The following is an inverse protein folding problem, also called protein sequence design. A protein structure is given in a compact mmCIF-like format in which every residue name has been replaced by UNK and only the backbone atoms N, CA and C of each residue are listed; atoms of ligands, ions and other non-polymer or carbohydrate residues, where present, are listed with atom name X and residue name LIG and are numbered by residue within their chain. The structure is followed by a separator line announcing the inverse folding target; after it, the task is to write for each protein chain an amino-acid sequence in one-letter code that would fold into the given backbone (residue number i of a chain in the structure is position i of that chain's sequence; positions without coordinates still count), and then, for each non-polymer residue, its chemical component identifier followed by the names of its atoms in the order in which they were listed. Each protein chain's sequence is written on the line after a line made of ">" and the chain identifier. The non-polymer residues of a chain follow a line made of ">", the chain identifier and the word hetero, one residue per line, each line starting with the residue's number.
data_IF_889419141686
#
_entry.id   IF_889419141686
#
_cell.length_a   1.000
_cell.length_b   1.000
_cell.length_c   1.000
_cell.angle_alpha   90.00
_cell.angle_beta   90.00
_cell.angle_gamma   90.00
#
_symmetry.space_group_name_H-M   'P 1'
#
loop_
_entity.id
_entity.type
_entity.pdbx_description
1 polymer ?
#
# COMPACT_ATOMS: atom_id res chain seq x y z
N UNK A 1 7.82 -5.52 -12.95
CA UNK A 1 6.36 -5.80 -12.31
C UNK A 1 6.73 -6.57 -11.49
N UNK A 2 7.03 -8.44 -11.88
CA UNK A 2 6.65 -9.58 -11.22
C UNK A 2 7.59 -9.70 -10.04
N UNK A 3 8.63 -9.69 -10.91
CA UNK A 3 9.95 -9.44 -9.26
C UNK A 3 9.48 -8.77 -8.10
N UNK A 4 8.90 -7.32 -8.50
CA UNK A 4 8.49 -6.63 -7.18
C UNK A 4 7.21 -7.01 -6.74
N UNK A 5 6.10 -7.11 -7.31
CA UNK A 5 4.86 -7.83 -6.88
C UNK A 5 5.31 -9.35 -5.59
N UNK A 6 6.16 -9.93 -6.53
CA UNK A 6 7.10 -11.20 -5.70
C UNK A 6 7.90 -10.44 -4.18
N UNK A 7 8.42 -9.85 -4.28
CA UNK A 7 9.26 -8.68 -3.35
C UNK A 7 8.30 -8.58 -2.20
N UNK A 8 6.84 -7.66 -2.95
CA UNK A 8 5.65 -6.91 -1.94
C UNK A 8 5.33 -8.02 -1.06
N UNK A 9 5.51 -9.50 -1.40
CA UNK A 9 4.60 -10.44 -1.07
C UNK A 9 5.25 -11.04 -0.10
N UNK A 10 6.43 -10.67 0.10
CA UNK A 10 7.39 -11.45 1.34
C UNK A 10 7.04 -10.29 2.36
N UNK A 11 6.87 -9.25 2.50
CA UNK A 11 6.42 -8.09 3.38
C UNK A 11 5.95 -9.37 4.92
N UNK A 12 4.66 -10.04 4.63
CA UNK A 12 3.99 -10.37 6.11
C UNK A 12 4.77 -11.66 6.55
N UNK A 13 5.92 -12.41 5.75
CA UNK A 13 6.34 -13.38 5.99
C UNK A 13 7.97 -13.14 6.45
N UNK A 14 8.28 -11.95 6.65
CA UNK A 14 9.61 -11.11 7.15
C UNK A 14 9.27 -10.71 8.73
N UNK A 15 7.49 -10.46 8.29
CA UNK A 15 7.26 -9.94 9.61
C UNK A 15 6.93 -10.70 10.73
N UNK A 16 6.49 -12.09 10.09
CA UNK A 16 6.46 -13.35 11.10
C UNK A 16 7.42 -13.75 11.66
N UNK A 17 8.65 -14.29 10.54
CA UNK A 17 9.95 -14.34 11.27
C UNK A 17 10.42 -13.56 12.14
N UNK A 18 10.29 -12.09 12.42
CA UNK A 18 10.79 -10.96 12.96
C UNK A 18 9.96 -11.42 14.35
N UNK A 19 8.95 -11.71 14.20
CA UNK A 19 8.15 -12.39 15.78
C UNK A 19 8.89 -13.36 16.04
N UNK A 20 8.94 -14.53 15.57
CA UNK A 20 9.61 -15.67 15.72
C UNK A 20 10.95 -15.94 16.35
N UNK A 21 11.96 -14.69 15.64
CA UNK A 21 13.02 -14.25 16.25
C UNK A 21 13.07 -13.60 17.34
N UNK A 22 11.87 -12.80 18.01
CA UNK A 22 11.70 -12.48 19.77
C UNK A 22 11.84 -10.99 18.91
N UNK A 23 11.94 -10.41 18.17
CA UNK A 23 11.84 -9.28 17.58
C UNK A 23 10.81 -8.32 18.14
N UNK A 24 10.43 -7.35 19.02
CA UNK A 24 9.27 -6.00 18.87
C UNK A 24 9.00 -5.90 17.53
N UNK A 25 7.72 -5.33 17.56
CA UNK A 25 7.32 -4.71 16.28
C UNK A 25 7.93 -3.22 16.19
N UNK A 26 8.01 -2.66 17.46
CA UNK A 26 8.82 -0.87 17.45
C UNK A 26 10.27 -1.76 16.70
N UNK A 27 10.86 -2.27 17.39
CA UNK A 27 12.06 -2.51 16.88
C UNK A 27 12.34 -3.02 15.43
N UNK A 28 11.62 -3.96 15.45
CA UNK A 28 11.78 -4.69 13.70
C UNK A 28 11.25 -3.50 12.73
N UNK A 29 10.08 -2.41 12.77
CA UNK A 29 9.99 -1.59 12.04
C UNK A 29 10.95 -0.46 12.05
N UNK A 30 11.42 0.19 13.28
CA UNK A 30 12.86 0.95 13.37
C UNK A 30 13.59 0.85 12.47
N UNK A 31 14.08 -0.56 12.61
CA UNK A 31 15.32 -0.99 11.99
C UNK A 31 14.99 -1.48 10.34
N UNK A 32 13.94 -1.70 9.77
CA UNK A 32 13.56 -1.84 8.41
C UNK A 32 13.80 -0.45 7.45
N UNK A 33 12.94 0.65 8.68
CA UNK A 33 12.57 1.96 7.99
C UNK A 33 14.05 2.69 7.68
N UNK A 34 15.06 2.87 9.13
CA UNK A 34 16.17 3.05 8.96
C UNK A 34 16.88 2.56 7.75
N UNK A 35 17.06 1.33 8.01
CA UNK A 35 17.99 1.19 6.87
C UNK A 35 17.74 0.88 5.10
N UNK A 36 15.94 1.13 5.12
CA UNK A 36 15.30 1.57 3.97
C UNK A 36 15.71 3.02 3.50
N UNK A 37 15.74 3.75 4.36
CA UNK A 37 15.76 5.04 4.23
C UNK A 37 17.42 5.15 3.87
N UNK A 38 18.45 4.86 4.56
CA UNK A 38 19.48 5.02 3.87
C UNK A 38 20.07 4.13 2.68
N UNK A 39 19.17 2.64 2.27
CA UNK A 39 19.55 2.53 1.04
C UNK A 39 18.73 3.24 -0.13
N UNK A 40 17.33 3.91 0.23
CA UNK A 40 16.68 4.89 -0.84
C UNK A 40 17.80 6.20 -1.20
N UNK A 41 18.41 6.66 0.21
CA UNK A 41 18.82 7.62 -0.36
C UNK A 41 20.00 7.27 -1.36
N UNK A 42 20.81 6.57 -0.78
CA UNK A 42 21.41 5.71 -1.92
C UNK A 42 21.34 5.59 -3.08
N UNK A 43 20.62 4.81 -3.16
CA UNK A 43 19.90 4.97 -4.65
C UNK A 43 19.25 5.85 -5.41
N UNK A 44 18.75 7.02 -4.56
CA UNK A 44 18.07 8.42 -4.85
C UNK A 44 19.40 8.99 -5.74
N UNK A 45 20.24 9.74 -4.71
CA UNK A 45 21.87 10.00 -5.13
C UNK A 45 22.25 9.26 -6.39
N UNK A 46 22.56 8.22 -6.32
CA UNK A 46 22.90 6.91 -8.02
C UNK A 46 22.53 7.70 -8.63
N UNK A 47 20.85 7.65 -8.59
CA UNK A 47 19.81 7.94 -10.01
C UNK A 47 20.10 9.33 -9.96
N UNK A 48 20.71 10.56 -9.25
CA UNK A 48 20.55 11.88 -9.28
C UNK A 48 19.56 12.62 -9.16
N UNK A 49 18.72 11.76 -8.66
CA UNK A 49 17.41 12.20 -8.06
C UNK A 49 17.42 12.60 -6.12
N UNK A 50 18.38 14.07 -6.30
CA UNK A 50 18.89 14.44 -5.36
C UNK A 50 17.05 14.82 -3.85
N UNK A 51 16.80 14.17 -2.78
CA UNK A 51 15.74 14.69 -2.71
C UNK A 51 15.96 16.33 -1.16
N UNK A 52 17.09 16.68 -1.75
CA UNK A 52 17.71 17.66 -0.72
C UNK A 52 17.47 19.18 -1.51
N UNK A 53 17.45 18.73 -3.10
CA UNK A 53 16.48 20.01 -4.00
C UNK A 53 14.77 20.09 -4.32
N UNK A 54 14.28 19.50 -3.30
CA UNK A 54 12.72 19.05 -3.03
C UNK A 54 12.46 20.50 -2.99
N UNK A 55 11.37 21.31 -3.55
CA UNK A 55 11.18 22.45 -2.38
C UNK A 55 10.41 22.03 -0.84
N UNK A 56 10.89 23.12 0.38
CA UNK A 56 10.74 23.08 1.32
C UNK A 56 8.77 22.34 2.24
N UNK A 57 8.54 22.63 1.18
CA UNK A 57 6.78 22.24 1.72
C UNK A 57 6.59 20.92 0.98
N UNK A 58 7.09 20.75 -0.44
CA UNK A 58 6.65 19.21 -0.57
C UNK A 58 8.10 18.42 0.49
N UNK A 59 9.23 18.74 0.89
CA UNK A 59 9.73 17.89 1.69
C UNK A 59 8.91 17.32 3.37
N UNK A 60 8.98 18.26 3.44
CA UNK A 60 7.61 18.68 4.86
C UNK A 60 6.75 17.78 4.77
N UNK A 61 5.76 17.78 3.32
CA UNK A 61 4.31 16.88 3.51
C UNK A 61 5.02 15.18 3.26
N UNK A 62 5.96 15.17 2.91
CA UNK A 62 6.66 13.94 2.59
C UNK A 62 7.02 13.49 4.00
N UNK A 63 7.63 13.78 4.73
CA UNK A 63 8.14 13.61 5.63
C UNK A 63 7.00 13.06 6.56
N UNK A 64 5.70 14.17 6.46
CA UNK A 64 4.79 14.03 7.25
C UNK A 64 3.93 12.70 6.75
N UNK A 65 4.05 12.44 5.57
CA UNK A 65 2.81 11.25 5.00
C UNK A 65 3.86 10.05 5.57
N UNK A 66 5.16 9.91 5.45
CA UNK A 66 5.98 8.74 6.22
C UNK A 66 5.88 8.66 7.76
N UNK A 67 5.74 9.93 8.54
CA UNK A 67 5.94 10.04 10.06
C UNK A 67 4.67 9.41 10.37
N UNK A 68 3.22 10.07 9.60
CA UNK A 68 1.97 9.78 10.35
C UNK A 68 1.82 8.92 9.78
N UNK A 69 1.27 8.82 8.18
CA UNK A 69 0.36 7.99 7.97
C UNK A 69 0.96 6.33 7.29
N UNK A 70 1.97 6.33 7.16
CA UNK A 70 2.70 5.05 6.45
C UNK A 70 3.00 4.79 7.84
N UNK A 71 3.74 5.22 8.99
CA UNK A 71 3.56 4.84 10.25
C UNK A 71 2.58 4.12 10.87
N UNK A 72 1.53 4.67 10.84
CA UNK A 72 -0.25 4.30 11.11
C UNK A 72 -0.20 3.08 10.68
N UNK A 73 -0.27 2.99 9.25
CA UNK A 73 -0.67 1.88 8.16
C UNK A 73 0.21 0.64 8.47
N UNK A 74 2.18 0.93 8.52
CA UNK A 74 2.93 -0.40 9.01
C UNK A 74 2.63 -0.85 10.50
N UNK A 75 2.33 -0.09 11.35
CA UNK A 75 2.20 0.05 12.88
C UNK A 75 0.50 -1.24 12.52
N UNK A 76 -0.36 -0.79 11.84
CA UNK A 76 -1.24 -1.49 12.14
C UNK A 76 -1.42 -2.94 11.35
N UNK A 77 -0.82 -3.25 9.80
CA UNK A 77 -0.82 -4.03 9.52
C UNK A 77 0.45 -4.99 10.36
N UNK A 78 1.27 -4.82 10.84
CA UNK A 78 2.29 -5.34 11.57
C UNK A 78 1.92 -6.01 13.25
N UNK A 79 0.86 -4.86 14.01
CA UNK A 79 0.15 -5.56 14.91
C UNK A 79 -0.90 -6.78 15.04
N UNK A 80 -1.72 -6.62 13.47
CA UNK A 80 -2.41 -7.67 12.95
C UNK A 80 -1.26 -8.65 12.72
N UNK A 81 -0.56 -8.83 12.21
CA UNK A 81 0.33 -9.86 12.07
C UNK A 81 0.72 -10.85 13.12
N UNK A 82 0.40 -9.37 14.49
CA UNK A 82 0.90 -10.66 15.72
C UNK A 82 -0.14 -12.02 15.88
N UNK A 83 -1.29 -11.69 15.66
CA UNK A 83 -2.00 -12.31 16.44
C UNK A 83 -2.65 -13.18 14.93
N UNK A 84 -2.83 -12.83 14.05
CA UNK A 84 -3.75 -13.29 13.01
C UNK A 84 -2.33 -14.36 11.93
N UNK A 85 -3.24 -14.76 11.15
CA UNK A 85 -2.55 -15.63 9.77
C UNK A 85 -2.22 -14.66 9.06
N UNK A 86 -0.70 -14.82 8.32
CA UNK A 86 -0.12 -14.24 7.66
C UNK A 86 -0.99 -13.98 5.84
N UNK A 87 -1.37 -14.68 5.64
CA UNK A 87 -2.39 -15.25 4.42
C UNK A 87 -3.78 -14.29 4.91
N UNK A 88 -4.67 -14.54 6.01
CA UNK A 88 -5.59 -13.68 5.83
C UNK A 88 -5.55 -12.33 6.43
N UNK A 89 -4.21 -11.67 7.05
CA UNK A 89 -3.98 -10.08 7.00
C UNK A 89 -3.67 -9.68 5.88
N UNK A 90 -3.23 -10.67 5.02
CA UNK A 90 -3.05 -9.69 3.30
C UNK A 90 -4.24 -9.51 2.64
N UNK A 91 -4.66 -10.60 2.85
CA UNK A 91 -6.09 -10.52 1.93
C UNK A 91 -6.90 -9.21 2.56
N UNK A 92 -7.22 -9.36 3.65
CA UNK A 92 -8.04 -7.94 4.19
C UNK A 92 -7.51 -6.66 3.87
N UNK A 93 -6.04 -6.74 3.90
CA UNK A 93 -5.32 -5.20 3.33
C UNK A 93 -5.82 -4.99 2.19
N UNK A 94 -5.40 -6.24 0.96
CA UNK A 94 -5.86 -5.76 -0.12
C UNK A 94 -7.22 -5.61 -0.83
N UNK A 95 -8.12 -5.00 0.42
CA UNK A 95 -9.32 -4.28 0.01
C UNK A 95 -9.18 -3.10 -0.64
N UNK A 96 -7.50 -2.21 0.01
CA UNK A 96 -7.31 -1.16 -0.52
C UNK A 96 -7.79 -0.33 -1.70
N UNK A 97 -8.23 -1.21 -3.10
CA UNK A 97 -8.26 -0.63 -4.18
C UNK A 97 -9.45 -0.41 -4.13
N UNK A 98 -10.47 -1.49 -3.80
CA UNK A 98 -11.87 -0.87 -3.77
C UNK A 98 -12.53 0.50 -2.58
N UNK A 99 -11.24 0.52 -1.37
CA UNK A 99 -11.92 1.56 -0.50
C UNK A 99 -11.36 2.86 -1.36
N UNK A 100 -9.86 2.88 -2.05
CA UNK A 100 -9.47 4.00 -3.02
C UNK A 100 -10.37 4.55 -3.73
N UNK A 101 -11.29 3.71 -4.91
CA UNK A 101 -12.44 3.79 -5.48
C UNK A 101 -13.64 4.28 -4.50
N UNK A 102 -14.24 4.07 -3.70
CA UNK A 102 -15.16 4.47 -2.70
C UNK A 102 -14.77 5.80 -2.49
N UNK A 103 -13.41 5.82 -1.53
CA UNK A 103 -13.22 7.25 -1.25
C UNK A 103 -13.00 8.50 -1.81
N UNK A 104 -12.19 8.11 -3.31
CA UNK A 104 -12.42 9.12 -4.29
C UNK A 104 -13.77 9.34 -4.34
N UNK A 105 -14.52 8.58 -5.08
CA UNK A 105 -16.44 8.84 -4.98
C UNK A 105 -16.76 9.62 -4.19
N UNK A 106 -16.90 9.50 -2.86
CA UNK A 106 -17.19 10.01 -1.60
C UNK A 106 -16.53 11.32 -1.36
N UNK A 107 -15.38 11.94 -1.63
CA UNK A 107 -14.48 12.92 -0.91
C UNK A 107 -14.03 13.37 -1.91
N UNK A 108 -13.65 12.96 -3.11
CA UNK A 108 -13.23 13.24 -4.48
C UNK A 108 -14.13 13.79 -5.87
N UNK A 109 -15.19 13.54 -5.72
CA UNK A 109 -16.02 13.33 -6.15
C UNK A 109 -16.05 12.80 -7.41
N UNK A 110 -14.72 12.02 -7.90
CA UNK A 110 -14.26 11.20 -9.04
C UNK A 110 -15.64 10.53 -9.79
N UNK A 111 -15.97 10.20 -10.35
CA UNK A 111 -17.10 9.25 -11.39
C UNK A 111 -16.55 7.89 -11.12
N UNK A 112 -17.17 7.19 -10.70
CA UNK A 112 -17.83 5.92 -10.91
C UNK A 112 -18.62 5.35 -11.90
N UNK A 113 -17.92 4.07 -12.46
CA UNK A 113 -18.96 3.24 -13.34
C UNK A 113 -19.39 2.28 -12.81
N UNK A 114 -20.40 1.26 -13.10
CA UNK A 114 -21.23 0.34 -12.52
C UNK A 114 -20.26 -0.84 -12.32
N UNK A 115 -18.72 -1.18 -13.25
CA UNK A 115 -18.07 -2.54 -12.87
C UNK A 115 -17.42 -1.53 -11.69
N UNK A 116 -16.95 -0.37 -10.94
CA UNK A 116 -16.11 0.19 -9.84
C UNK A 116 -17.37 -0.66 -8.76
N UNK A 117 -18.79 -0.13 -8.93
CA UNK A 117 -19.51 -0.76 -8.05
C UNK A 117 -19.74 -2.46 -7.89
N UNK A 118 -19.58 -3.43 -9.00
CA UNK A 118 -20.06 -4.38 -9.00
C UNK A 118 -18.55 -5.15 -7.85
N UNK A 119 -17.31 -4.54 -8.65
CA UNK A 119 -16.32 -4.52 -7.96
C UNK A 119 -16.21 -4.59 -6.21
N UNK A 120 -16.65 -3.51 -5.72
CA UNK A 120 -16.50 -2.94 -4.51
C UNK A 120 -17.69 -3.46 -3.48
N UNK A 121 -18.80 -4.53 -4.14
CA UNK A 121 -19.76 -5.20 -3.57
C UNK A 121 -19.31 -6.42 -3.45
N UNK A 122 -18.03 -6.89 -4.45
CA UNK A 122 -17.85 -7.84 -4.21
C UNK A 122 -16.65 -7.74 -3.16
N UNK A 123 -15.85 -7.29 -3.20
CA UNK A 123 -14.26 -7.02 -2.00
C UNK A 123 -15.22 -6.90 -1.07
N UNK A 124 -16.12 -6.18 -0.63
CA UNK A 124 -17.16 -6.50 0.79
C UNK A 124 -17.52 -7.72 1.24
N UNK A 125 -18.32 -8.49 0.42
CA UNK A 125 -18.58 -9.33 0.59
C UNK A 125 -17.68 -10.28 0.73
N UNK A 126 -16.48 -10.48 -0.31
CA UNK A 126 -15.39 -11.10 0.37
C UNK A 126 -14.65 -11.28 1.66
N UNK A 127 -14.68 -9.82 1.56
CA UNK A 127 -13.84 -9.69 3.32
C UNK A 127 -15.22 -10.11 4.69
N UNK A 128 -16.52 -9.51 3.83
CA UNK A 128 -17.22 -10.47 5.29
C UNK A 128 -17.45 -12.68 5.27
N UNK A 129 -16.91 -12.71 4.06
CA UNK A 129 -16.45 -14.07 3.81
C UNK A 129 -15.22 -14.61 4.56
N UNK A 130 -14.24 -14.18 4.42
CA UNK A 130 -12.33 -14.18 4.85
C UNK A 130 -12.93 -13.95 6.68
N UNK A 131 -13.67 -13.30 6.91
CA UNK A 131 -13.76 -12.84 8.24
C UNK A 131 -14.41 -13.82 9.41
N UNK A 132 -15.70 -14.04 8.61
CA UNK A 132 -17.01 -14.73 9.08
C UNK A 132 -16.10 -16.48 8.75
N UNK A 133 -15.50 -15.89 8.02
CA UNK A 133 -14.86 -18.17 7.78
C UNK A 133 -13.74 -18.27 9.29
N UNK A 134 -13.36 -17.21 9.82
CA UNK A 134 -12.38 -17.50 10.73
C UNK A 134 -12.90 -17.53 11.96
N UNK A 135 -12.27 -18.58 12.74
CA UNK A 135 -13.11 -18.91 13.74
C UNK A 135 -11.76 -18.06 14.53
N UNK A 136 -12.27 -16.61 14.24
CA UNK A 136 -11.18 -15.51 15.63
C UNK A 136 -12.47 -15.50 16.22
N UNK A 137 -11.66 -15.08 17.36
CA UNK A 137 -12.03 -14.86 18.40
C UNK A 137 -11.74 -13.07 17.84
N UNK A 138 -12.84 -12.21 18.12
CA UNK A 138 -13.05 -10.87 17.45
C UNK A 138 -11.90 -10.13 18.34
N UNK A 139 -11.05 -10.13 18.58
CA UNK A 139 -9.85 -10.01 18.74
C UNK A 139 -8.90 -8.55 18.47
N UNK A 140 -7.95 -7.90 19.30
CA UNK A 140 -7.80 -6.28 19.07
C UNK A 140 -7.09 -7.06 17.37
N UNK A 141 -6.36 -7.97 17.21
CA UNK A 141 -5.62 -7.70 15.65
C UNK A 141 -6.50 -7.82 14.12
N UNK A 142 -7.82 -7.90 14.38
CA UNK A 142 -8.85 -7.88 13.22
C UNK A 142 -8.94 -6.64 13.26
N UNK A 143 -9.08 -5.68 14.53
CA UNK A 143 -8.84 -4.10 14.33
C UNK A 143 -8.11 -3.52 13.92
N UNK A 144 -6.88 -3.81 13.68
CA UNK A 144 -5.59 -3.43 13.35
C UNK A 144 -5.64 -4.18 11.49
N UNK A 145 -6.45 -4.80 11.57
CA UNK A 145 -6.08 -5.51 9.91
C UNK A 145 -7.37 -4.86 9.58
N UNK A 146 -8.13 -4.39 10.02
CA UNK A 146 -9.15 -3.49 9.00
C UNK A 146 -8.69 -2.03 9.14
N UNK A 147 -8.14 -1.64 10.23
CA UNK A 147 -7.65 -0.32 10.29
C UNK A 147 -6.46 0.09 9.00
N UNK A 148 -5.77 -1.25 8.54
CA UNK A 148 -4.92 -1.09 7.75
C UNK A 148 -4.88 -0.75 6.60
N UNK A 149 -6.12 -1.41 5.86
CA UNK A 149 -6.78 -0.87 4.14
C UNK A 149 -6.81 0.83 4.33
N UNK A 150 -7.89 1.25 5.38
CA UNK A 150 -8.20 2.30 5.68
C UNK A 150 -7.19 3.53 5.27
N UNK A 151 -6.59 3.33 6.30
CA UNK A 151 -4.76 4.32 6.88
C UNK A 151 -3.81 4.31 5.38
N UNK A 152 -4.14 3.03 4.89
CA UNK A 152 -2.93 2.85 3.53
C UNK A 152 -4.26 3.67 2.35
N UNK A 153 -5.36 3.83 2.07
CA UNK A 153 -5.99 4.24 1.38
C UNK A 153 -5.51 5.99 1.68
N UNK A 154 -5.67 6.39 2.43
CA UNK A 154 -5.56 7.80 3.25
C UNK A 154 -4.34 7.72 2.22
N UNK A 155 -3.06 7.12 2.85
CA UNK A 155 -1.65 7.11 1.97
C UNK A 155 -1.53 7.71 0.76
N UNK A 156 -2.75 6.28 0.20
CA UNK A 156 -2.35 6.51 -1.39
C UNK A 156 -3.27 7.79 -1.98
N UNK A 157 -4.38 8.25 -1.83
CA UNK A 157 -4.84 9.88 -2.07
C UNK A 157 -4.51 10.61 -1.54
N UNK A 158 -3.40 11.16 -0.32
CA UNK A 158 -2.65 12.06 -0.11
C UNK A 158 -1.58 12.04 -1.08
N UNK A 159 -0.47 10.98 -0.75
CA UNK A 159 0.44 10.05 -1.82
C UNK A 159 0.60 10.59 -3.38
N UNK A 160 -0.81 10.52 -3.99
CA UNK A 160 -0.64 11.19 -5.14
C UNK A 160 -0.35 12.82 -5.42
N UNK A 161 -1.23 13.60 -4.60
CA UNK A 161 -1.11 14.86 -4.54
C UNK A 161 0.30 15.20 -4.34
N UNK A 162 1.08 14.45 -3.10
CA UNK A 162 2.28 14.85 -2.81
C UNK A 162 3.51 14.57 -3.64
N UNK A 163 3.38 12.91 -3.74
CA UNK A 163 4.31 12.12 -5.15
C UNK A 163 4.18 13.36 -6.48
N UNK A 164 3.11 13.77 -7.21
CA UNK A 164 2.93 14.25 -8.55
C UNK A 164 3.96 15.37 -8.92
N UNK A 165 5.04 15.72 -8.05
CA UNK A 165 5.44 17.14 -8.70
C UNK A 165 7.12 16.63 -8.40
N UNK A 166 7.36 15.58 -7.75
CA UNK A 166 9.10 14.56 -7.13
C UNK A 166 9.42 13.40 -7.77
N UNK A 167 10.55 13.06 -7.69
CA UNK A 167 10.97 12.01 -8.60
C UNK A 167 10.88 10.98 -7.22
N UNK A 168 10.29 9.79 -7.93
CA UNK A 168 9.55 9.14 -7.03
C UNK A 168 10.37 7.99 -6.27
N UNK A 169 11.87 7.70 -6.56
CA UNK A 169 12.74 7.18 -5.73
C UNK A 169 13.50 7.95 -4.46
N UNK A 170 13.38 9.59 -5.05
CA UNK A 170 13.74 10.68 -3.66
C UNK A 170 12.69 10.79 -3.10
N UNK A 171 11.25 10.97 -3.46
CA UNK A 171 10.00 10.84 -2.34
C UNK A 171 10.12 10.01 -1.48
N UNK A 172 10.24 8.39 -2.04
CA UNK A 172 10.42 7.24 -1.41
C UNK A 172 11.18 7.22 0.11
N UNK A 173 12.52 8.11 -0.19
CA UNK A 173 13.61 8.12 0.45
C UNK A 173 12.95 9.19 1.39
N UNK A 174 12.52 10.01 0.97
CA UNK A 174 12.32 11.06 2.27
C UNK A 174 10.65 10.39 3.38
N UNK A 175 10.03 9.56 2.37
CA UNK A 175 9.06 9.13 3.37
C UNK A 175 9.35 8.04 3.92
N UNK A 176 10.20 7.62 3.60
CA UNK A 176 11.06 6.14 4.78
C UNK A 176 12.05 6.87 5.88
N UNK A 177 12.50 8.12 5.76
CA UNK A 177 13.05 8.49 7.07
C UNK A 177 12.34 9.46 7.84
N UNK A 178 10.68 9.56 7.29
CA UNK A 178 10.02 10.19 8.43
C UNK A 178 9.06 8.84 9.00
N UNK A 179 9.12 8.01 8.08
CA UNK A 179 8.54 6.56 8.79
C UNK A 179 10.11 5.99 10.22
N UNK A 180 10.98 6.14 9.71
CA UNK A 180 12.33 5.58 10.48
C UNK A 180 12.34 6.43 11.93
N UNK A 181 11.91 7.49 11.92
CA UNK A 181 12.33 8.77 12.79
C UNK A 181 11.02 8.49 13.63
N UNK A 182 9.95 8.23 13.04
CA UNK A 182 8.42 8.18 13.75
C UNK A 182 8.85 6.59 14.75
N UNK A 183 9.17 5.61 13.77
CA UNK A 183 9.67 4.50 14.73
C UNK A 183 10.68 4.66 15.66
N UNK A 184 11.75 5.38 15.67
CA UNK A 184 12.75 4.78 16.35
C UNK A 184 12.02 5.60 18.01
N UNK A 185 11.25 7.26 17.78
CA UNK A 185 10.51 7.68 18.78
C UNK A 185 9.51 6.35 19.46
N UNK A 186 8.96 6.22 18.60
CA UNK A 186 7.78 4.78 19.47
C UNK A 186 8.23 3.86 20.32
N UNK A 187 9.84 3.45 19.21
CA UNK A 187 10.58 2.39 20.31
C UNK A 187 11.64 3.12 21.36
N UNK A 188 11.82 4.52 21.05
CA UNK A 188 12.72 5.29 22.27
C UNK A 188 11.64 5.04 23.58
N UNK A 189 10.06 5.49 23.73
CA UNK A 189 9.75 5.89 24.39
C UNK A 189 8.81 4.38 25.54
N UNK A 190 9.15 3.16 24.40
CA UNK A 190 8.30 2.09 24.40
C UNK A 190 10.12 1.35 25.30
N UNK A 191 11.04 2.11 25.11
CA UNK A 191 11.90 1.21 25.72
C UNK A 191 12.43 -0.44 24.69
N UNK A 192 11.94 0.36 23.96
CA UNK A 192 12.27 -1.22 22.84
C UNK A 192 13.36 -0.93 21.77
N UNK A 193 13.91 0.10 21.84
CA UNK A 193 14.77 0.29 21.02
C UNK A 193 16.50 -0.61 21.56
N UNK A 194 16.63 -1.65 20.58
CA UNK A 194 17.49 -2.66 20.82
C UNK A 194 17.86 -3.04 19.58
N UNK A 195 19.22 -3.71 19.61
CA UNK A 195 20.15 -4.28 18.17
C UNK A 195 19.49 -5.89 18.38
N UNK A 196 19.20 -6.28 17.09
CA UNK A 196 18.92 -7.95 17.27
C UNK A 196 20.01 -8.67 18.02
N UNK A 197 19.41 -9.03 19.36
CA UNK A 197 21.07 -10.30 19.57
C UNK A 197 21.34 -11.34 18.92
N UNK A 198 20.81 -11.80 17.72
CA UNK A 198 20.92 -12.82 17.09
C UNK A 198 21.14 -12.60 15.33
N UNK A 199 22.02 -13.34 14.96
CA UNK A 199 22.22 -12.80 13.12
C UNK A 199 20.88 -13.69 12.09
N UNK A 200 20.66 -14.30 13.05
CA UNK A 200 19.02 -14.21 12.37
C UNK A 200 18.37 -13.22 12.59
N UNK A 201 18.06 -12.48 13.61
CA UNK A 201 17.56 -10.85 14.20
C UNK A 201 17.97 -10.17 12.48
N UNK A 202 19.03 -9.87 12.88
CA UNK A 202 19.80 -9.47 11.54
C UNK A 202 19.33 -9.63 10.14
N UNK A 203 19.51 -10.98 10.12
CA UNK A 203 19.05 -11.16 8.62
C UNK A 203 17.73 -11.44 8.31
N UNK A 204 16.94 -11.41 9.21
CA UNK A 204 15.45 -10.72 8.71
C UNK A 204 15.02 -9.51 8.46
N UNK A 205 16.08 -9.00 9.59
CA UNK A 205 15.21 -7.41 9.61
C UNK A 205 15.80 -6.69 8.18
N UNK A 206 17.34 -6.98 7.87
CA UNK A 206 18.24 -6.55 6.55
C UNK A 206 16.87 -7.22 4.86
N UNK A 207 16.78 -8.41 5.27
CA UNK A 207 15.77 -9.28 4.66
C UNK A 207 14.46 -8.35 4.11
N UNK A 208 13.92 -8.01 5.38
CA UNK A 208 12.80 -7.09 5.32
C UNK A 208 12.48 -5.79 4.37
N UNK A 209 14.22 -5.02 4.72
CA UNK A 209 14.20 -3.50 4.26
C UNK A 209 14.56 -3.69 3.20
N UNK A 210 15.46 -4.72 2.61
CA UNK A 210 16.15 -5.06 1.24
C UNK A 210 15.11 -5.52 0.20
N UNK A 211 14.18 -6.31 0.37
CA UNK A 211 13.45 -7.40 -0.41
C UNK A 211 11.57 -6.79 -0.58
N UNK A 212 10.91 -6.54 0.62
CA UNK A 212 9.60 -5.97 0.63
C UNK A 212 9.81 -4.78 0.35
N UNK A 213 11.09 -3.99 0.62
CA UNK A 213 11.12 -2.05 0.52
C UNK A 213 11.64 -2.03 -0.14
N UNK A 214 13.21 -2.23 -0.63
CA UNK A 214 13.69 -1.79 -1.49
C UNK A 214 13.83 -2.00 -2.76
N UNK A 215 14.40 -3.32 -3.23
CA UNK A 215 14.06 -4.03 -4.60
C UNK A 215 12.81 -4.10 -5.02
N UNK A 216 11.71 -4.29 -4.22
CA UNK A 216 10.29 -4.25 -4.67
C UNK A 216 9.88 -2.46 -4.89
N UNK A 217 10.09 -1.59 -3.62
CA UNK A 217 9.94 -0.24 -4.61
C UNK A 217 10.37 0.38 -5.87
N UNK A 218 11.93 -0.22 -5.47
CA UNK A 218 12.78 0.65 -7.12
C UNK A 218 12.27 -0.66 -8.47
N UNK A 219 12.38 -1.93 -8.25
CA UNK A 219 11.29 -2.25 -9.37
C UNK A 219 9.97 -1.62 -9.86
N UNK A 220 9.32 -1.50 -9.06
CA UNK A 220 7.77 -1.07 -9.43
C UNK A 220 7.82 0.35 -10.21
N UNK A 221 8.73 1.34 -9.27
CA UNK A 221 8.74 3.05 -10.44
C UNK A 221 9.93 2.63 -11.39
N UNK A 222 10.95 1.54 -11.64
CA UNK A 222 11.06 1.56 -12.77
C UNK A 222 10.05 0.27 -13.91
N UNK A 223 9.16 -0.23 -13.59
CA UNK A 223 8.54 -0.75 -14.04
C UNK A 223 7.69 -0.04 -14.77
N UNK A 224 6.61 0.97 -13.60
CA UNK A 224 5.34 1.75 -13.68
C UNK A 224 5.30 2.19 -15.15
N UNK A 225 6.65 3.28 -15.37
CA UNK A 225 6.23 4.57 -16.95
C UNK A 225 6.36 3.35 -17.77
N UNK A 226 7.18 1.87 -17.68
CA UNK A 226 7.53 1.50 -18.90
C UNK A 226 6.07 1.05 -19.31
N UNK A 227 4.82 0.26 -18.99
CA UNK A 227 4.16 -0.53 -19.01
C UNK A 227 2.73 0.29 -18.81
N UNK A 228 2.55 1.13 -17.52
CA UNK A 228 1.48 1.76 -17.62
C UNK A 228 1.17 1.94 -16.39
N UNK A 229 0.27 2.75 -15.69
CA UNK A 229 -0.86 2.41 -13.95
C UNK A 229 -1.51 1.02 -14.06
N UNK A 230 -2.11 1.31 -15.17
CA UNK A 230 -3.45 -0.20 -15.13
C UNK A 230 -2.99 -1.51 -15.70
N UNK A 231 -1.54 -1.37 -16.05
CA UNK A 231 -0.87 -3.12 -16.54
C UNK A 231 -0.33 -3.09 -15.43
N UNK A 232 0.11 -2.24 -14.52
CA UNK A 232 1.33 -2.14 -13.08
C UNK A 232 0.48 -2.88 -12.36
N UNK A 233 -0.95 -2.00 -11.87
CA UNK A 233 -1.91 -2.31 -10.55
C UNK A 233 -2.28 -4.03 -10.70
N UNK A 234 -2.65 -4.45 -12.10
CA UNK A 234 -2.82 -5.89 -12.61
C UNK A 234 -2.32 -6.78 -11.87
N UNK A 235 -1.05 -6.60 -12.60
CA UNK A 235 0.17 -7.73 -12.01
C UNK A 235 1.01 -7.65 -10.49
N UNK A 236 0.31 -6.12 -9.97
CA UNK A 236 0.51 -5.94 -8.65
C UNK A 236 0.05 -6.94 -7.90
N UNK A 237 -1.50 -7.45 -8.05
CA UNK A 237 -1.93 -8.44 -7.50
C UNK A 237 -2.14 -10.03 -7.16
N UNK A 238 -0.71 -10.48 -7.75
CA UNK A 238 0.34 -11.27 -7.77
C UNK A 238 0.63 -10.90 -6.02
N UNK A 239 1.14 -10.00 -5.42
CA UNK A 239 1.47 -9.85 -4.14
C UNK A 239 1.05 -10.70 -3.25
N UNK A 240 -0.80 -10.81 -3.13
CA UNK A 240 -1.41 -11.86 -2.31
C UNK A 240 -1.24 -13.14 -2.40
N UNK A 241 -1.00 -13.49 -3.87
CA UNK A 241 -0.94 -14.65 -4.05
C UNK A 241 0.26 -15.18 -3.73
N UNK A 242 1.45 -14.47 -3.61
CA UNK A 242 2.80 -14.50 -3.14
C UNK A 242 2.50 -14.82 -1.61
N UNK A 243 2.22 -13.89 -1.26
CA UNK A 243 2.00 -14.02 0.58
C UNK A 243 1.20 -15.22 0.89
N UNK A 244 0.02 -15.70 0.06
CA UNK A 244 -0.86 -17.00 0.54
C UNK A 244 0.09 -18.32 0.67
N UNK A 245 0.76 -18.23 -0.33
CA UNK A 245 1.65 -19.58 -0.58
C UNK A 245 2.87 -19.82 -0.11
N UNK A 246 3.66 -18.65 0.13
CA UNK A 246 4.29 -18.45 1.39
C UNK A 246 3.81 -18.69 2.56
N UNK A 247 2.88 -18.20 3.19
CA UNK A 247 1.82 -18.15 4.35
C UNK A 247 1.73 -19.64 4.61
N UNK A 248 1.03 -20.34 3.86
CA UNK A 248 0.92 -21.58 3.52
C UNK A 248 1.98 -22.62 3.96
N UNK A 249 2.96 -22.76 2.97
CA UNK A 249 4.13 -23.17 2.69
C UNK A 249 4.84 -23.31 4.20
N UNK A 250 5.27 -22.12 4.61
CA UNK A 250 6.04 -22.11 5.92
C UNK A 250 5.48 -21.69 7.23
N UNK A 251 4.21 -21.18 7.60
CA UNK A 251 3.83 -21.38 8.40
C UNK A 251 2.65 -22.18 8.99
N UNK A 252 2.08 -23.00 8.09
CA UNK A 252 1.14 -23.95 7.88
C UNK A 252 -0.20 -23.04 8.06
N UNK A 253 -0.23 -21.80 7.38
CA UNK A 253 -1.64 -21.35 7.26
C UNK A 253 -2.51 -22.16 6.92
N UNK A 254 -3.82 -22.28 7.23
CA UNK A 254 -5.06 -23.37 6.88
C UNK A 254 -6.41 -21.97 6.83
N UNK A 255 -7.11 -22.33 5.67
CA UNK A 255 -8.40 -21.57 5.10
C UNK A 255 -9.46 -22.55 5.74
N UNK A 256 -10.33 -21.86 6.26
CA UNK A 256 -11.63 -22.74 5.87
C UNK A 256 -12.19 -22.34 4.25
N UNK A 257 -13.33 -23.13 3.78
CA UNK A 257 -13.51 -23.22 2.43
C UNK A 257 -14.27 -21.92 2.21
N UNK A 258 -14.85 -21.56 3.55
CA UNK A 258 -15.80 -19.87 3.34
C UNK A 258 -14.99 -18.94 3.10
N UNK A 259 -13.55 -18.91 3.81
CA UNK A 259 -11.91 -17.87 3.59
C UNK A 259 -11.91 -17.98 2.62
N UNK A 260 -11.63 -19.57 1.64
CA UNK A 260 -10.96 -19.80 0.51
C UNK A 260 -12.03 -19.39 -0.23
N UNK A 261 -13.30 -18.98 -0.45
CA UNK A 261 -14.42 -18.52 -0.92
C UNK A 261 -14.25 -16.79 -1.24
N UNK A 262 -14.05 -16.41 0.15
CA UNK A 262 -14.05 -14.77 0.54
C UNK A 262 -12.74 -13.91 -0.44
N UNK A 263 -11.22 -14.88 -0.01
CA UNK A 263 -10.11 -14.50 -0.28
C UNK A 263 -10.03 -14.44 -2.31
N UNK A 264 -10.46 -15.61 -2.71
CA UNK A 264 -10.75 -15.32 -4.69
C UNK A 264 -11.89 -13.94 -4.66
N UNK A 265 -12.89 -14.11 -3.67
CA UNK A 265 -13.46 -13.17 -4.31
C UNK A 265 -12.96 -11.84 -4.34
N UNK A 266 -12.41 -11.33 -2.90
CA UNK A 266 -11.45 -10.20 -2.90
C UNK A 266 -10.33 -9.82 -3.70
N UNK A 267 -9.88 -10.95 -4.17
CA UNK A 267 -8.66 -11.14 -5.48
C UNK A 267 -9.63 -10.69 -6.99
N UNK A 268 -10.57 -11.42 -7.64
CA UNK A 268 -11.49 -10.50 -8.60
C UNK A 268 -12.06 -9.95 -8.39
N UNK A 269 -12.39 -9.22 -7.45
CA UNK A 269 -12.61 -7.71 -6.77
C UNK A 269 -12.11 -6.81 -7.22
N UNK A 270 -11.17 -6.86 -6.79
CA UNK A 270 -9.68 -5.80 -6.93
C UNK A 270 -9.22 -5.91 -8.68
N UNK A 271 -9.27 -7.12 -9.01
CA UNK A 271 -9.17 -6.98 -10.53
C UNK A 271 -9.99 -6.16 -11.63
N UNK A 272 -11.46 -6.89 -10.81
CA UNK A 272 -12.60 -5.85 -11.94
C UNK A 272 -12.55 -4.75 -11.04
N UNK A 273 -12.06 -3.64 -10.27
CA UNK A 273 -12.08 -2.83 -9.66
C UNK A 273 -11.08 -2.35 -10.60
N UNK A 274 -10.19 -2.67 -10.71
CA UNK A 274 -8.14 -2.43 -11.97
C UNK A 274 -8.87 -2.11 -13.46
N UNK A 275 -9.80 -3.35 -13.98
CA UNK A 275 -10.02 -3.07 -15.28
C UNK A 275 -10.37 -1.76 -15.66
N UNK A 276 -11.79 -1.55 -14.51
CA UNK A 276 -12.90 -0.54 -14.87
C UNK A 276 -11.89 0.87 -14.55
N UNK A 277 -11.19 0.20 -14.18
CA UNK A 277 -10.64 2.11 -13.83
C UNK A 277 -9.62 2.16 -14.68
N UNK A 278 -9.04 1.30 -15.85
CA UNK A 278 -8.50 1.31 -16.79
C UNK A 278 -8.49 1.77 -17.94
N UNK A 279 -10.28 1.44 -18.14
CA UNK A 279 -11.41 1.95 -19.20
C UNK A 279 -12.20 3.21 -18.50
N UNK A 280 -11.90 3.19 -17.62
CA UNK A 280 -12.75 4.54 -17.36
C UNK A 280 -11.96 5.51 -16.10
N UNK A 281 -10.82 5.85 -16.94
CA UNK A 281 -10.48 6.63 -16.17
C UNK A 281 -11.05 7.85 -15.37
N UNK A 282 -10.68 8.35 -14.11
CA UNK A 282 -11.41 9.47 -13.16
C UNK A 282 -10.97 10.92 -14.16
N UNK A 283 -11.91 11.10 -14.76
CA UNK A 283 -12.06 12.41 -15.15
C UNK A 283 -12.11 13.35 -14.26
N UNK A 284 -10.67 14.14 -13.83
CA UNK A 284 -11.00 15.37 -13.06
C UNK A 284 -11.89 16.31 -13.40
N UNK A 285 -12.87 16.56 -12.62
CA UNK A 285 -14.03 17.44 -13.07
C UNK A 285 -13.90 18.88 -13.60
N UNK A 286 -12.34 19.31 -13.07
CA UNK A 286 -12.04 20.37 -14.58
C UNK A 286 -11.71 19.95 -15.68
N UNK A 287 -12.00 18.98 -16.51
CA UNK A 287 -11.98 18.69 -17.66
C UNK A 287 -13.10 18.64 -18.39
N UNK A 288 -14.14 18.95 -18.04
CA UNK A 288 -15.53 19.15 -18.37
C UNK A 288 -15.92 20.39 -18.77
N UNK A 289 -15.07 21.34 -18.23
CA UNK A 289 -15.34 22.75 -18.39
C UNK A 289 -14.56 23.34 -19.50
N UNK A 290 -13.53 22.61 -20.02
CA UNK A 290 -12.42 22.90 -20.87
C UNK A 290 -13.27 21.97 -22.56
N UNK A 291 -13.89 21.09 -22.23
CA UNK A 291 -14.84 20.38 -23.70
C UNK A 291 -15.89 20.99 -23.53
N UNK A 292 -16.85 21.75 -23.07
CA UNK A 292 -17.93 22.75 -22.88
C UNK A 292 -17.18 23.95 -24.02
N UNK A 293 -17.07 23.88 -25.35
CA UNK A 293 -16.65 25.05 -25.88
C UNK A 293 -17.99 26.10 -26.04
N UNK A 294 -17.33 27.64 -26.34
CA UNK A 294 -17.97 28.35 -26.68
C UNK A 294 -19.17 28.23 -28.25
N UNK A 295 -19.52 27.49 -28.44
CA UNK A 295 -20.15 27.17 -29.71
C UNK A 295 -22.20 27.24 -29.60
N UNK A 296 -22.72 27.94 -28.80
CA UNK A 296 -24.35 27.88 -28.65
C UNK A 296 -24.76 29.35 -29.07
N UNK A 297 -23.43 30.10 -29.31
CA UNK A 297 -24.50 31.73 -29.43
C UNK A 297 -23.54 31.93 -31.12
N UNK A 298 -23.98 31.36 -31.67
CA UNK A 298 -24.04 32.29 -32.90
C UNK A 298 -25.36 31.35 -34.14
N UNK A 299 -26.24 31.56 -33.70
CA UNK A 299 -27.16 31.18 -34.53
C UNK A 299 -28.57 32.59 -33.86
N UNK A 300 -28.52 33.92 -34.21
CA UNK A 300 -30.19 34.53 -34.12
C UNK A 300 -29.03 36.03 -34.93
N UNK A 301 -29.76 36.20 -36.40
CA UNK A 301 -29.87 37.28 -36.37
C UNK A 301 -28.85 37.92 -37.52
N UNK A 302 -29.72 37.67 -38.58
CA UNK A 302 -29.82 38.00 -40.21
C UNK A 302 -31.40 38.72 -40.58
N UNK A 303 -31.54 39.60 -40.21
CA UNK A 303 -32.77 40.05 -41.57
C UNK A 303 -32.73 41.51 -41.10
N UNK A 304 -33.39 42.63 -42.41
CA UNK A 304 -33.30 41.90 -43.06
C UNK A 304 -32.50 43.27 -44.79
#
# INVERSE_FOLDING_TARGET
>A
MLVSATAFGTNAIFAKLAYRVGLSTAQTLSLRFVLAAVGMWGLALLLRQNPLRFPRPRLVALLGLGAIVYTGQSLAFFLALRTLPASLVVLIVYIYPSLVVLAGWLFLRRAVSGWHIVGLGASFLGLVLLVGGAQLQLGVGLVFAIAAPIIYTGYILIGEKVMSAVPAVGASAVIMSGAGAAFCVIGAFQGQLAWPASTAGWAVVAGLALIPTMIAISLFLAGLPRIGAARSSLISTWEPVVTVILAVALFGDRFSPLQAVGGVLVLLAVIVVQLAHARYPATDGHDRARFAGPNSERSGGARP
#
